data_IF_831688298265
#
_entry.id   IF_831688298265
#
_cell.length_a   1.000
_cell.length_b   1.000
_cell.length_c   1.000
_cell.angle_alpha   90.00
_cell.angle_beta   90.00
_cell.angle_gamma   90.00
#
_symmetry.space_group_name_H-M   'P 1'
#
loop_
_entity.id
_entity.type
_entity.pdbx_description
1 polymer ?
#
# COMPACT_ATOMS: atom_id res chain seq x y z
N UNK A 1 10.57 5.30 -19.18
CA UNK A 1 9.70 5.67 -18.45
C UNK A 1 9.03 4.01 -19.07
N UNK A 2 8.68 2.82 -18.28
CA UNK A 2 7.54 1.61 -18.15
C UNK A 2 6.74 1.69 -19.34
N UNK A 3 6.47 1.00 -20.15
CA UNK A 3 5.26 0.92 -21.17
C UNK A 3 4.83 -0.62 -20.80
N UNK A 4 3.25 -0.73 -20.41
CA UNK A 4 2.93 -2.27 -20.31
C UNK A 4 3.11 -3.12 -21.68
N UNK A 5 3.23 -4.43 -21.49
CA UNK A 5 4.05 -5.07 -22.54
C UNK A 5 2.35 -6.26 -23.05
N UNK A 6 1.85 -6.23 -22.03
CA UNK A 6 1.07 -7.48 -22.17
C UNK A 6 -0.39 -6.86 -22.65
N UNK A 7 -1.74 -7.20 -23.49
CA UNK A 7 -3.05 -7.31 -22.85
C UNK A 7 -3.92 -6.77 -21.08
N UNK A 8 -2.81 -8.02 -20.58
CA UNK A 8 -3.55 -7.75 -19.15
C UNK A 8 -2.93 -7.27 -18.32
N UNK A 9 -1.77 -6.91 -18.60
CA UNK A 9 -0.80 -5.46 -18.16
C UNK A 9 -1.48 -4.29 -18.18
N UNK A 10 -1.77 -3.99 -19.64
CA UNK A 10 -2.96 -2.89 -19.70
C UNK A 10 -4.03 -2.77 -19.23
N UNK A 11 -4.80 -3.60 -19.25
CA UNK A 11 -6.32 -4.12 -19.07
C UNK A 11 -6.15 -3.65 -17.22
N UNK A 12 -5.29 -4.04 -16.62
CA UNK A 12 -4.79 -3.50 -15.27
C UNK A 12 -4.26 -2.12 -14.63
N UNK A 13 -3.83 -1.63 -15.54
CA UNK A 13 -3.63 0.25 -15.64
C UNK A 13 -4.96 0.75 -15.88
N UNK A 14 -5.59 -0.03 -16.81
CA UNK A 14 -7.01 0.80 -17.54
C UNK A 14 -8.13 0.99 -16.65
N UNK A 15 -8.04 -0.53 -15.58
CA UNK A 15 -9.17 -0.24 -14.93
C UNK A 15 -8.69 -0.06 -13.37
N UNK A 16 -7.85 0.41 -13.13
CA UNK A 16 -7.21 0.66 -11.88
C UNK A 16 -7.04 2.58 -11.91
N UNK A 17 -6.94 2.80 -13.20
CA UNK A 17 -6.95 4.10 -13.64
C UNK A 17 -8.13 4.53 -13.87
N UNK A 18 -8.91 3.92 -14.15
CA UNK A 18 -10.74 4.29 -15.02
C UNK A 18 -11.77 4.20 -13.23
N UNK A 19 -11.28 3.52 -11.90
CA UNK A 19 -11.91 3.37 -11.09
C UNK A 19 -11.07 4.70 -10.64
N UNK A 20 -10.02 4.78 -10.07
CA UNK A 20 -9.20 6.04 -9.49
C UNK A 20 -9.90 7.83 -10.07
N UNK A 21 -10.09 7.46 -11.49
CA UNK A 21 -10.24 8.79 -12.16
C UNK A 21 -11.90 8.88 -11.39
N UNK A 22 -12.96 8.12 -11.59
CA UNK A 22 -14.29 7.77 -11.57
C UNK A 22 -14.50 8.69 -9.38
N UNK A 23 -13.59 8.18 -8.58
CA UNK A 23 -13.43 8.13 -7.59
C UNK A 23 -12.86 9.45 -6.78
N UNK A 24 -11.88 10.03 -7.61
CA UNK A 24 -11.47 11.15 -7.36
C UNK A 24 -12.32 11.79 -8.00
N UNK A 25 -12.84 11.90 -9.09
CA UNK A 25 -14.24 12.98 -9.09
C UNK A 25 -14.94 13.04 -8.38
N UNK A 26 -15.43 12.12 -7.33
CA UNK A 26 -16.59 11.85 -6.86
C UNK A 26 -16.29 12.54 -5.10
N UNK A 27 -14.96 12.46 -5.39
CA UNK A 27 -13.98 12.48 -3.80
C UNK A 27 -14.02 14.18 -3.96
N UNK A 28 -13.49 14.85 -4.77
CA UNK A 28 -13.19 16.18 -5.21
C UNK A 28 -14.70 17.09 -4.96
N UNK A 29 -15.99 16.41 -5.75
CA UNK A 29 -17.45 16.85 -5.73
C UNK A 29 -17.92 17.29 -3.98
N UNK A 30 -17.65 16.31 -3.50
CA UNK A 30 -18.20 15.93 -1.82
C UNK A 30 -17.25 16.80 -1.30
N UNK A 31 -15.83 17.05 -1.20
CA UNK A 31 -14.90 18.04 -0.19
C UNK A 31 -15.44 19.41 -0.96
N UNK A 32 -15.40 19.89 -2.30
CA UNK A 32 -15.91 20.82 -3.13
C UNK A 32 -17.53 21.65 -2.05
N UNK A 33 -18.32 21.08 -2.12
CA UNK A 33 -19.72 21.16 -1.42
C UNK A 33 -20.19 21.13 -0.32
N UNK A 34 -19.26 20.61 0.54
CA UNK A 34 -19.14 20.59 1.72
C UNK A 34 -18.29 21.98 2.09
N UNK A 35 -17.17 22.48 1.88
CA UNK A 35 -16.52 23.16 2.12
C UNK A 35 -17.07 24.58 2.06
N UNK A 36 -17.82 24.65 0.49
CA UNK A 36 -19.13 25.79 0.57
C UNK A 36 -20.18 25.70 1.14
N UNK A 37 -20.63 25.01 2.26
CA UNK A 37 -21.83 24.94 2.56
C UNK A 37 -21.33 25.18 4.23
N UNK A 38 -20.17 25.74 4.39
CA UNK A 38 -19.38 25.46 6.09
C UNK A 38 -19.34 27.08 6.46
N UNK A 39 -20.29 27.25 6.95
CA UNK A 39 -20.50 28.57 7.81
C UNK A 39 -19.71 28.65 9.24
N UNK A 40 -19.12 29.78 9.27
CA UNK A 40 -18.56 30.54 10.25
C UNK A 40 -17.07 30.17 10.49
N UNK A 41 -16.73 30.94 11.39
CA UNK A 41 -15.17 30.44 12.39
C UNK A 41 -14.39 29.40 13.09
N UNK A 42 -14.86 27.88 12.35
CA UNK A 42 -14.53 26.79 13.38
C UNK A 42 -13.43 25.93 12.84
N UNK A 43 -12.37 26.97 11.91
CA UNK A 43 -11.12 26.35 12.20
C UNK A 43 -10.98 25.39 13.01
N UNK A 44 -10.86 25.80 14.23
CA UNK A 44 -10.41 24.51 15.77
C UNK A 44 -11.58 23.31 16.42
N UNK A 45 -12.83 23.58 15.93
CA UNK A 45 -13.40 22.04 16.09
C UNK A 45 -12.87 20.80 15.60
N UNK A 46 -13.25 19.59 15.99
CA UNK A 46 -12.64 18.73 15.64
C UNK A 46 -13.29 18.35 14.74
N UNK A 47 -14.85 18.20 14.49
CA UNK A 47 -15.68 18.00 13.32
C UNK A 47 -15.47 18.19 11.83
N UNK A 48 -15.03 19.74 11.83
CA UNK A 48 -14.75 20.62 11.23
C UNK A 48 -13.24 20.25 10.36
N UNK A 49 -12.49 19.53 10.81
CA UNK A 49 -11.08 19.05 10.37
C UNK A 49 -11.42 17.10 10.28
N UNK A 50 -12.51 16.31 10.80
CA UNK A 50 -12.57 15.04 10.34
C UNK A 50 -12.73 14.76 9.23
N UNK A 51 -13.96 15.24 8.25
CA UNK A 51 -14.39 15.50 6.48
C UNK A 51 -13.21 15.63 6.11
N UNK A 52 -12.27 16.72 6.11
CA UNK A 52 -11.48 16.95 4.98
C UNK A 52 -9.94 15.99 5.15
N UNK A 53 -9.86 15.44 6.02
CA UNK A 53 -9.08 14.63 6.40
C UNK A 53 -9.47 13.29 5.98
N UNK A 54 -10.36 12.75 6.02
CA UNK A 54 -11.11 11.64 5.54
C UNK A 54 -10.90 11.31 4.17
N UNK A 55 -11.41 12.44 3.11
CA UNK A 55 -11.56 12.73 1.99
C UNK A 55 -9.98 12.71 1.22
N UNK A 56 -9.15 13.57 2.38
CA UNK A 56 -7.59 14.04 1.83
C UNK A 56 -7.25 12.08 1.70
N UNK A 57 -7.20 11.37 2.19
CA UNK A 57 -6.73 10.49 2.67
C UNK A 57 -7.04 9.46 1.37
N UNK A 58 -8.23 9.68 1.77
CA UNK A 58 -8.63 8.73 0.49
C UNK A 58 -8.10 9.04 -1.03
N UNK A 59 -8.28 10.44 -1.44
CA UNK A 59 -7.57 10.66 -2.40
C UNK A 59 -6.00 10.25 -2.20
N UNK A 60 -5.44 10.33 -1.33
CA UNK A 60 -3.98 9.40 -1.23
C UNK A 60 -4.03 8.50 -1.35
N UNK A 61 -4.92 7.58 -1.08
CA UNK A 61 -4.93 6.18 -1.37
C UNK A 61 -5.08 5.83 -2.35
N UNK A 62 -6.05 6.23 -3.58
CA UNK A 62 -5.84 5.82 -4.89
C UNK A 62 -5.08 6.59 -5.81
N UNK A 63 -4.30 7.40 -5.50
CA UNK A 63 -3.04 8.21 -5.87
C UNK A 63 -1.70 7.08 -5.47
N UNK A 64 -1.69 6.88 -4.10
CA UNK A 64 -1.14 5.83 -3.80
C UNK A 64 -0.49 3.96 -4.45
N UNK A 65 -2.02 3.99 -4.74
CA UNK A 65 -2.64 2.84 -5.13
C UNK A 65 -2.10 2.78 -6.61
N UNK A 66 -2.24 3.88 -8.01
CA UNK A 66 -1.66 4.04 -8.88
C UNK A 66 -0.26 4.13 -9.05
N UNK A 67 0.82 4.56 -7.86
CA UNK A 67 2.12 4.54 -8.05
C UNK A 67 2.21 3.14 -7.88
N UNK A 68 1.81 2.50 -6.92
CA UNK A 68 2.08 0.79 -6.47
C UNK A 68 1.60 0.16 -7.73
N UNK A 69 0.64 0.36 -8.38
CA UNK A 69 0.31 -0.75 -9.62
C UNK A 69 1.18 -0.28 -10.78
N UNK A 70 1.75 0.69 -10.84
CA UNK A 70 2.78 1.18 -11.91
C UNK A 70 4.32 0.31 -11.28
N UNK A 71 4.47 0.63 -10.13
CA UNK A 71 5.94 -0.38 -9.73
C UNK A 71 6.16 -1.17 -8.95
N UNK A 72 4.66 -2.56 -9.59
CA UNK A 72 3.96 -3.68 -9.48
C UNK A 72 4.65 -4.38 -10.70
N UNK A 73 3.76 -3.47 -11.84
CA UNK A 73 4.14 -4.24 -13.47
C UNK A 73 5.43 -4.05 -13.98
N UNK A 74 6.09 -2.91 -13.39
CA UNK A 74 7.28 -2.25 -14.29
C UNK A 74 8.36 -3.99 -13.85
N UNK A 75 8.05 -3.78 -12.23
CA UNK A 75 9.05 -5.23 -11.80
C UNK A 75 8.52 -6.49 -11.42
N UNK A 76 7.30 -6.73 -12.42
CA UNK A 76 6.80 -7.93 -12.41
C UNK A 76 6.54 -8.18 -11.04
N UNK A 77 6.02 -8.02 -10.38
CA UNK A 77 5.90 -8.38 -9.13
C UNK A 77 4.75 -8.72 -8.53
N UNK A 78 4.68 -10.29 -7.91
CA UNK A 78 3.05 -11.06 -8.39
C UNK A 78 2.20 -10.72 -7.06
N UNK A 79 3.42 -10.62 -6.35
CA UNK A 79 2.81 -10.52 -4.92
C UNK A 79 2.14 -9.01 -4.33
N UNK A 80 2.81 -7.92 -4.90
CA UNK A 80 2.28 -6.94 -4.93
C UNK A 80 1.11 -6.78 -5.72
N UNK A 81 0.67 -7.27 -7.00
CA UNK A 81 -0.21 -7.08 -7.38
C UNK A 81 -1.39 -7.75 -6.62
N UNK A 82 -1.35 -9.03 -5.87
CA UNK A 82 -2.17 -9.59 -4.85
C UNK A 82 -2.46 -8.51 -3.55
N UNK A 83 -1.25 -7.91 -3.14
CA UNK A 83 -1.75 -7.30 -2.47
C UNK A 83 -2.12 -6.17 -2.75
N UNK A 84 -1.97 -5.15 -3.68
CA UNK A 84 -2.92 -4.04 -4.56
C UNK A 84 -4.40 -4.58 -4.38
N UNK A 85 -4.73 -5.93 -4.91
CA UNK A 85 -6.24 -6.39 -4.31
C UNK A 85 -6.84 -6.34 -3.35
N UNK A 86 -6.10 -6.89 -2.58
CA UNK A 86 -5.95 -6.80 -0.88
C UNK A 86 -6.79 -5.64 -0.72
N UNK A 87 -5.75 -4.78 -1.11
CA UNK A 87 -5.45 -2.74 -0.38
C UNK A 87 -6.83 -2.15 -1.04
N UNK A 88 -7.27 -2.37 -2.22
CA UNK A 88 -8.41 -2.46 -2.95
C UNK A 88 -9.83 -2.57 -2.30
N UNK A 89 -10.00 -4.27 -1.56
CA UNK A 89 -11.07 -4.20 -0.91
C UNK A 89 -10.77 -3.60 0.52
N UNK A 90 -9.47 -3.20 1.01
CA UNK A 90 -9.35 -2.23 2.07
C UNK A 90 -9.89 -0.73 1.99
N UNK A 91 -9.80 -0.16 0.76
CA UNK A 91 -10.36 0.87 0.34
C UNK A 91 -11.60 0.72 -0.09
N UNK A 92 -12.79 -0.77 -0.07
CA UNK A 92 -14.14 -0.30 -0.31
C UNK A 92 -14.69 -0.38 1.34
N UNK A 93 -13.92 -0.77 1.97
CA UNK A 93 -14.38 -1.32 3.48
C UNK A 93 -14.09 0.30 3.83
N UNK A 94 -13.01 1.03 3.66
CA UNK A 94 -12.85 2.47 4.12
C UNK A 94 -13.80 3.33 4.03
N UNK A 95 -14.24 3.29 2.50
CA UNK A 95 -15.22 3.84 1.54
C UNK A 95 -16.21 4.01 2.53
N UNK A 96 -17.02 2.63 2.80
CA UNK A 96 -18.18 2.24 3.98
C UNK A 96 -17.61 3.63 5.17
N UNK A 97 -17.18 3.05 5.60
CA UNK A 97 -16.69 3.75 6.99
C UNK A 97 -16.64 5.20 7.14
N UNK A 98 -16.23 5.81 6.15
CA UNK A 98 -16.43 7.05 5.56
C UNK A 98 -17.41 7.84 6.15
N UNK A 99 -18.48 7.25 4.71
CA UNK A 99 -19.84 7.47 4.50
C UNK A 99 -20.58 7.72 5.92
N UNK A 100 -20.99 6.54 6.42
CA UNK A 100 -21.29 6.70 7.95
C UNK A 100 -20.69 8.01 8.73
N UNK A 101 -19.45 7.95 8.64
CA UNK A 101 -18.22 9.36 9.99
C UNK A 101 -18.88 10.41 8.89
N UNK A 102 -19.10 10.33 7.52
CA UNK A 102 -19.60 11.91 7.08
C UNK A 102 -20.76 12.39 7.80
N UNK A 103 -21.88 11.14 7.65
CA UNK A 103 -22.97 11.43 8.41
C UNK A 103 -23.00 12.50 9.55
N UNK A 104 -22.49 11.11 10.27
CA UNK A 104 -22.44 12.18 12.13
C UNK A 104 -21.46 13.45 12.10
N UNK A 105 -20.81 13.37 11.39
CA UNK A 105 -20.35 14.75 11.35
C UNK A 105 -21.23 16.21 11.32
N UNK A 106 -21.90 15.81 9.44
CA UNK A 106 -22.83 16.49 9.19
C UNK A 106 -23.92 16.83 10.03
N UNK A 107 -25.01 15.60 10.73
CA UNK A 107 -25.28 15.67 11.78
C UNK A 107 -25.42 16.34 12.82
N UNK A 108 -23.95 16.65 13.50
CA UNK A 108 -23.13 17.28 14.33
C UNK A 108 -23.47 18.87 13.92
N UNK A 109 -22.65 18.92 12.96
CA UNK A 109 -22.59 20.58 12.45
C UNK A 109 -24.06 21.15 12.22
N UNK A 110 -25.01 20.41 12.12
CA UNK A 110 -26.49 20.55 11.60
C UNK A 110 -27.11 21.05 12.84
N UNK A 111 -26.84 20.48 13.86
CA UNK A 111 -27.91 20.77 15.57
C UNK A 111 -26.73 21.88 16.05
N UNK A 112 -25.72 22.54 15.50
CA UNK A 112 -25.28 23.77 15.83
C UNK A 112 -25.73 24.82 14.86
N UNK A 113 -26.46 24.31 14.07
CA UNK A 113 -26.83 25.65 12.88
C UNK A 113 -25.74 26.00 11.71
N UNK A 114 -24.77 25.53 11.19
CA UNK A 114 -23.48 25.70 11.10
C UNK A 114 -23.43 25.01 9.60
N UNK A 115 -24.82 24.11 9.23
CA UNK A 115 -23.99 23.97 7.98
C UNK A 115 -26.18 23.54 7.43
N UNK A 116 -26.13 23.78 6.55
CA UNK A 116 -27.75 23.64 6.14
C UNK A 116 -28.35 22.17 5.65
N UNK A 117 -29.37 21.84 6.50
CA UNK A 117 -30.26 20.47 6.29
C UNK A 117 -30.06 20.09 4.96
N UNK A 118 -30.06 20.50 3.96
CA UNK A 118 -30.23 19.82 2.26
C UNK A 118 -28.33 19.07 2.40
N UNK A 119 -27.36 19.47 2.58
CA UNK A 119 -26.14 19.19 2.43
C UNK A 119 -26.08 17.66 2.17
N UNK A 120 -26.60 16.72 3.14
CA UNK A 120 -26.14 15.52 3.04
C UNK A 120 -27.48 14.71 2.00
N UNK A 121 -28.23 15.15 1.76
CA UNK A 121 -29.19 15.20 0.89
C UNK A 121 -28.43 14.59 -0.54
N UNK A 122 -27.90 15.85 -1.15
CA UNK A 122 -26.77 16.12 -2.38
C UNK A 122 -25.42 15.49 -2.34
N UNK A 123 -25.29 15.19 -0.74
CA UNK A 123 -23.76 14.05 -0.83
C UNK A 123 -23.91 12.28 -0.76
N UNK A 124 -24.97 12.22 -0.30
CA UNK A 124 -25.43 10.92 0.05
C UNK A 124 -25.31 9.95 -1.36
N UNK A 125 -25.88 10.09 -2.71
CA UNK A 125 -25.37 9.45 -3.46
C UNK A 125 -24.12 9.10 -3.99
N UNK A 126 -23.14 10.37 -3.92
CA UNK A 126 -21.96 10.21 -4.41
C UNK A 126 -21.40 8.87 -3.55
N UNK A 127 -21.44 9.37 -1.98
CA UNK A 127 -20.90 8.51 -1.39
C UNK A 127 -21.24 7.24 -1.27
N UNK A 128 -22.68 6.93 -1.55
CA UNK A 128 -23.14 5.54 -2.03
C UNK A 128 -22.53 5.19 -2.90
N UNK A 129 -22.39 5.66 -3.89
CA UNK A 129 -21.91 5.26 -5.48
C UNK A 129 -20.13 4.72 -5.25
N UNK A 130 -19.26 5.63 -4.49
CA UNK A 130 -17.97 5.42 -4.48
C UNK A 130 -17.76 3.88 -3.84
N UNK A 131 -18.11 2.84 -2.76
CA UNK A 131 -17.93 1.65 -2.33
C UNK A 131 -18.27 0.64 -3.56
N UNK A 132 -19.63 1.16 -4.41
CA UNK A 132 -20.33 0.19 -5.20
C UNK A 132 -18.98 0.12 -6.64
N UNK A 133 -18.69 1.03 -6.87
CA UNK A 133 -17.63 1.42 -8.08
C UNK A 133 -16.51 0.20 -7.17
N UNK A 134 -15.74 0.77 -6.40
CA UNK A 134 -14.65 0.05 -5.97
C UNK A 134 -14.87 -1.60 -5.70
N UNK A 135 -16.22 -2.16 -5.50
CA UNK A 135 -16.47 -3.27 -4.96
C UNK A 135 -16.34 -3.64 -6.86
N UNK A 136 -16.96 -3.23 -7.98
CA UNK A 136 -17.29 -3.58 -9.27
C UNK A 136 -15.38 -3.67 -9.48
N UNK A 137 -14.58 -2.52 -9.30
CA UNK A 137 -13.08 -2.80 -9.87
C UNK A 137 -12.09 -3.38 -8.96
N UNK A 138 -12.74 -4.32 -8.02
CA UNK A 138 -11.93 -5.12 -7.06
C UNK A 138 -12.41 -6.44 -7.70
N UNK A 139 -13.18 -6.39 -8.09
CA UNK A 139 -13.77 -7.81 -8.92
C UNK A 139 -12.73 -8.08 -9.59
N UNK A 140 -12.81 -6.99 -10.69
CA UNK A 140 -12.18 -6.75 -12.25
C UNK A 140 -10.72 -7.30 -11.86
N UNK A 141 -10.16 -6.08 -10.85
CA UNK A 141 -8.53 -6.34 -10.34
C UNK A 141 -8.56 -7.96 -9.98
N UNK A 142 -9.16 -8.20 -9.41
CA UNK A 142 -8.99 -9.73 -8.63
C UNK A 142 -9.00 -10.49 -9.63
N UNK A 143 -9.70 -10.72 -10.93
CA UNK A 143 -9.96 -11.38 -12.41
C UNK A 143 -8.61 -11.00 -13.46
N UNK A 144 -8.29 -9.96 -13.38
CA UNK A 144 -7.01 -9.86 -14.00
C UNK A 144 -5.96 -10.01 -13.22
N UNK A 145 -5.80 -10.04 -11.92
CA UNK A 145 -4.75 -10.46 -11.04
C UNK A 145 -4.59 -11.60 -11.55
N UNK A 146 -5.47 -12.63 -11.23
CA UNK A 146 -5.27 -14.23 -11.73
C UNK A 146 -4.68 -14.48 -13.21
N UNK A 147 -5.00 -13.60 -14.02
CA UNK A 147 -4.67 -13.96 -15.12
C UNK A 147 -2.93 -13.27 -15.59
N UNK A 148 -2.81 -12.03 -14.79
CA UNK A 148 -1.01 -12.07 -14.74
C UNK A 148 -0.24 -12.55 -13.83
N UNK A 149 -1.36 -13.79 -12.30
CA UNK A 149 0.09 -14.56 -11.81
C UNK A 149 0.23 -15.71 -13.02
N UNK A 150 -0.54 -16.11 -13.89
CA UNK A 150 0.14 -17.02 -14.54
C UNK A 150 1.14 -16.21 -15.64
N UNK A 151 1.02 -14.95 -16.05
CA UNK A 151 1.74 -14.62 -17.25
C UNK A 151 3.10 -14.45 -16.05
N UNK A 152 3.21 -13.80 -15.08
CA UNK A 152 4.67 -13.50 -14.13
C UNK A 152 4.55 -15.00 -13.70
N UNK A 153 4.17 -15.60 -13.29
CA UNK A 153 4.81 -16.76 -12.93
C UNK A 153 5.44 -17.74 -14.02
N UNK A 154 4.74 -17.87 -15.58
CA UNK A 154 5.59 -18.14 -16.67
C UNK A 154 6.74 -17.01 -16.65
N UNK A 155 7.69 -16.14 -16.72
CA UNK A 155 8.71 -15.50 -17.10
C UNK A 155 9.14 -15.74 -15.63
N UNK A 156 9.05 -15.81 -14.54
CA UNK A 156 10.07 -16.16 -13.33
C UNK A 156 10.42 -17.37 -13.83
N UNK A 157 10.04 -18.30 -13.90
CA UNK A 157 10.02 -19.74 -14.55
C UNK A 157 11.43 -19.42 -15.10
N UNK A 158 10.73 -18.94 -16.57
CA UNK A 158 12.01 -18.77 -17.63
C UNK A 158 13.45 -18.65 -17.31
N UNK A 159 13.54 -17.47 -16.66
CA UNK A 159 14.84 -16.65 -16.05
C UNK A 159 15.54 -17.43 -15.14
N UNK A 160 14.31 -17.93 -13.62
CA UNK A 160 15.25 -18.74 -13.00
C UNK A 160 15.29 -19.93 -12.49
N UNK A 161 15.00 -20.97 -14.01
CA UNK A 161 15.10 -22.49 -13.69
C UNK A 161 16.81 -22.67 -14.09
N UNK A 162 16.94 -23.15 -12.87
CA UNK A 162 16.82 -24.25 -12.36
C UNK A 162 16.85 -24.45 -10.57
N UNK A 163 16.97 -23.53 -9.77
CA UNK A 163 17.53 -23.31 -8.14
C UNK A 163 16.30 -22.95 -7.74
N UNK A 164 15.45 -23.88 -7.18
CA UNK A 164 14.26 -23.90 -6.32
C UNK A 164 14.43 -23.03 -5.04
N UNK A 165 15.92 -23.46 -4.64
CA UNK A 165 16.14 -21.94 -3.45
C UNK A 165 16.31 -20.85 -3.47
N UNK A 166 16.59 -20.58 -4.38
CA UNK A 166 17.21 -19.18 -4.80
C UNK A 166 15.45 -18.63 -5.28
N UNK A 167 14.98 -19.44 -6.09
CA UNK A 167 13.38 -18.92 -6.20
C UNK A 167 12.54 -18.53 -4.71
N UNK A 168 12.91 -19.47 -3.63
CA UNK A 168 12.21 -19.42 -2.46
C UNK A 168 12.41 -17.59 -1.59
N UNK A 169 14.02 -17.77 -2.21
CA UNK A 169 14.56 -16.51 -0.97
C UNK A 169 13.94 -15.13 -2.09
N UNK A 170 14.34 -15.21 -3.14
CA UNK A 170 13.68 -14.29 -4.10
C UNK A 170 12.79 -13.80 -3.93
N UNK A 171 11.83 -14.40 -3.69
CA UNK A 171 10.24 -14.41 -3.47
C UNK A 171 9.84 -14.23 -2.10
N UNK A 172 10.56 -14.15 -0.97
CA UNK A 172 10.31 -13.53 0.55
C UNK A 172 10.89 -12.57 0.25
N UNK A 173 12.24 -11.98 -0.27
CA UNK A 173 12.71 -10.52 -0.56
C UNK A 173 11.37 -9.85 -1.38
N UNK A 174 11.03 -10.43 -2.14
CA UNK A 174 9.97 -9.64 -2.65
C UNK A 174 8.43 -9.40 -1.87
N UNK A 175 7.92 -10.46 -1.49
CA UNK A 175 6.92 -10.15 0.05
C UNK A 175 7.14 -9.51 0.88
N UNK A 176 8.55 -9.28 1.47
CA UNK A 176 8.78 -8.16 2.34
C UNK A 176 9.00 -6.61 1.88
N UNK A 177 9.41 -6.52 0.61
CA UNK A 177 9.74 -4.86 0.09
C UNK A 177 8.25 -4.72 -0.38
N UNK A 178 7.37 -5.67 -0.50
CA UNK A 178 5.91 -5.52 -0.69
C UNK A 178 5.21 -5.09 0.41
N UNK A 179 5.43 -5.51 1.33
CA UNK A 179 4.99 -5.33 2.79
C UNK A 179 5.39 -4.11 3.38
N UNK A 180 6.64 -3.69 3.31
CA UNK A 180 7.18 -2.09 3.57
C UNK A 180 5.97 -1.21 2.93
N UNK A 181 5.91 -1.49 1.42
CA UNK A 181 5.52 -0.40 1.01
C UNK A 181 3.92 -0.13 1.62
N UNK A 182 2.96 -1.41 1.52
CA UNK A 182 2.17 -1.14 2.18
C UNK A 182 1.72 -0.79 3.74
N UNK A 183 3.09 -1.14 4.59
CA UNK A 183 3.00 -0.45 6.31
C UNK A 183 3.10 0.99 6.08
N UNK A 184 3.93 1.77 5.04
CA UNK A 184 3.93 3.18 4.95
C UNK A 184 2.76 3.67 4.82
N UNK A 185 1.87 3.28 3.35
CA UNK A 185 0.38 3.70 3.44
C UNK A 185 -0.30 3.85 4.89
N UNK A 186 -0.52 2.57 5.40
CA UNK A 186 -1.75 2.35 6.36
C UNK A 186 -1.09 2.96 7.97
N UNK A 187 0.22 3.10 7.95
CA UNK A 187 1.29 3.81 9.34
C UNK A 187 1.08 5.31 8.63
N UNK A 188 1.27 5.79 7.32
CA UNK A 188 0.90 6.51 7.23
C UNK A 188 -0.33 7.68 7.38
N UNK A 189 -1.60 6.91 6.63
CA UNK A 189 -3.09 7.03 7.23
C UNK A 189 -3.41 6.90 8.51
N UNK A 190 -2.89 6.23 9.21
CA UNK A 190 -3.06 6.64 10.37
C UNK A 190 -2.29 7.41 11.41
N UNK A 191 -1.41 8.19 11.35
CA UNK A 191 -0.45 9.39 11.79
C UNK A 191 -0.88 10.55 11.35
N UNK A 192 -1.69 10.36 9.95
CA UNK A 192 -2.09 11.68 9.63
C UNK A 192 -3.43 12.36 10.41
N UNK A 193 -4.47 10.96 10.31
CA UNK A 193 -5.72 10.82 11.14
C UNK A 193 -5.44 11.46 12.13
N UNK A 194 -4.79 10.48 13.09
CA UNK A 194 -4.44 10.50 14.64
C UNK A 194 -3.99 12.03 15.59
N UNK A 195 -3.08 12.55 14.13
CA UNK A 195 -2.54 14.14 13.91
C UNK A 195 -3.64 15.08 14.16
N UNK A 196 -4.35 14.70 12.77
CA UNK A 196 -5.05 16.20 12.80
C UNK A 196 -6.50 15.94 13.34
N UNK A 197 -6.96 14.93 13.39
CA UNK A 197 -8.28 14.92 14.09
C UNK A 197 -8.02 14.67 15.90
N UNK A 198 -7.26 13.90 16.18
CA UNK A 198 -7.57 13.60 17.71
C UNK A 198 -6.37 14.44 19.02
N UNK A 199 -5.18 15.08 18.10
CA UNK A 199 -4.22 15.32 19.01
C UNK A 199 -4.38 17.01 19.30
N UNK A 200 -4.31 17.23 20.40
CA UNK A 200 -4.31 18.30 20.81
C UNK A 200 -3.06 19.01 20.56
N UNK A 201 -3.44 20.47 19.68
CA UNK A 201 -1.97 20.92 18.88
C UNK A 201 -1.12 21.60 20.15
N UNK A 202 -1.67 21.35 21.41
CA UNK A 202 -0.42 22.31 22.47
C UNK A 202 0.04 21.48 23.11
N UNK A 203 -0.34 20.08 22.89
CA UNK A 203 0.52 19.04 23.85
C UNK A 203 1.64 18.40 23.47
N UNK A 204 2.32 18.05 23.96
CA UNK A 204 3.77 17.19 23.32
C UNK A 204 3.91 16.01 22.18
N UNK A 205 2.36 15.27 22.97
CA UNK A 205 1.97 14.36 21.20
C UNK A 205 2.00 14.86 20.63
N UNK A 206 1.14 15.85 20.23
CA UNK A 206 1.23 16.43 18.96
C UNK A 206 3.00 16.43 17.74
N UNK A 207 4.15 17.25 18.42
CA UNK A 207 4.96 17.22 17.76
C UNK A 207 5.92 16.31 17.72
N UNK A 208 5.73 15.20 18.79
CA UNK A 208 6.07 13.19 18.84
C UNK A 208 5.76 13.01 17.63
N UNK A 209 4.41 12.86 17.64
CA UNK A 209 3.76 11.96 16.22
C UNK A 209 3.95 12.71 15.11
N UNK A 210 4.08 13.97 14.62
CA UNK A 210 4.32 14.59 13.63
C UNK A 210 5.99 13.98 13.26
N UNK A 211 7.11 14.27 14.15
CA UNK A 211 8.42 13.28 14.12
C UNK A 211 8.14 11.71 14.05
N UNK A 212 7.26 11.42 14.30
CA UNK A 212 7.13 9.98 13.84
C UNK A 212 6.57 9.68 12.17
N UNK A 213 6.14 10.63 11.40
CA UNK A 213 6.29 10.87 10.19
C UNK A 213 7.21 10.08 9.42
N UNK A 214 8.29 11.46 9.55
CA UNK A 214 9.76 10.89 8.67
C UNK A 214 10.61 9.96 9.79
N UNK A 215 10.32 10.27 11.00
CA UNK A 215 11.05 8.49 11.73
C UNK A 215 10.65 7.64 10.59
N UNK A 216 9.74 7.04 10.61
CA UNK A 216 8.75 6.05 9.88
C UNK A 216 9.69 5.90 8.43
N UNK A 217 9.71 7.03 7.87
CA UNK A 217 9.62 6.60 6.46
C UNK A 217 11.27 6.63 6.07
N UNK A 218 12.42 7.10 7.37
CA UNK A 218 13.72 6.31 7.90
C UNK A 218 13.75 5.13 7.75
N UNK A 219 12.98 4.46 8.94
CA UNK A 219 12.94 3.04 9.52
C UNK A 219 12.96 2.30 7.92
N UNK A 220 11.15 2.87 7.39
CA UNK A 220 10.79 1.94 6.13
C UNK A 220 11.98 2.07 4.94
N UNK A 221 12.89 2.84 4.60
CA UNK A 221 13.99 2.99 4.05
C UNK A 221 14.94 2.35 4.46
N UNK A 222 15.40 2.12 5.76
CA UNK A 222 16.71 2.13 6.15
C UNK A 222 16.37 0.41 6.12
N UNK A 223 15.28 -0.23 6.11
CA UNK A 223 14.78 -1.43 6.35
C UNK A 223 15.07 -2.06 4.79
N UNK A 224 14.51 -1.25 3.95
CA UNK A 224 14.97 -2.00 2.74
C UNK A 224 16.16 -1.92 2.00
N UNK A 225 17.16 -0.79 2.64
CA UNK A 225 18.35 -0.88 2.19
C UNK A 225 19.35 -1.97 2.89
N UNK A 226 18.67 -1.97 3.82
CA UNK A 226 19.87 -2.83 4.82
C UNK A 226 19.41 -4.38 4.57
N UNK A 227 17.97 -4.68 4.07
CA UNK A 227 17.66 -6.13 3.21
C UNK A 227 18.87 -6.24 2.01
N UNK A 228 18.44 -5.00 1.14
CA UNK A 228 19.43 -5.09 -0.26
C UNK A 228 20.59 -5.20 0.35
N UNK A 229 21.40 -4.96 0.77
CA UNK A 229 22.78 -5.21 1.12
C UNK A 229 23.14 -6.10 2.06
N UNK A 230 22.26 -7.12 2.63
CA UNK A 230 22.47 -8.56 3.09
C UNK A 230 23.15 -7.79 4.76
N UNK A 231 23.14 -6.46 5.09
CA UNK A 231 23.29 -6.08 6.39
C UNK A 231 22.17 -6.69 7.81
N UNK A 232 23.16 -7.72 8.48
CA UNK A 232 22.44 -7.99 9.64
C UNK A 232 22.06 -7.26 10.41
N UNK A 233 23.66 -6.28 10.85
CA UNK A 233 23.03 -5.56 12.11
C UNK A 233 22.14 -4.58 12.10
N UNK A 234 21.61 -3.71 10.61
CA UNK A 234 20.83 -3.08 9.95
C UNK A 234 19.23 -3.63 10.63
N UNK A 235 19.24 -4.86 9.68
CA UNK A 235 18.19 -6.01 10.06
C UNK A 235 17.70 -6.11 11.84
N UNK A 236 18.68 -6.80 12.46
CA UNK A 236 17.78 -7.01 13.76
C UNK A 236 18.04 -5.30 14.60
N UNK A 237 18.58 -3.79 14.22
CA UNK A 237 17.92 -2.71 14.67
C UNK A 237 16.52 -2.33 14.45
N UNK A 238 16.49 -2.69 13.11
CA UNK A 238 15.01 -2.64 12.03
C UNK A 238 14.15 -3.74 12.53
N UNK A 239 14.09 -5.16 13.02
CA UNK A 239 13.58 -5.61 13.64
C UNK A 239 13.29 -4.82 14.90
N UNK A 240 14.04 -4.90 15.70
CA UNK A 240 13.41 -4.36 17.39
C UNK A 240 12.64 -3.35 16.92
N UNK A 241 12.56 -2.16 16.21
CA UNK A 241 12.42 -1.26 15.88
C UNK A 241 10.64 -1.66 15.51
N UNK A 242 10.34 -2.30 14.86
CA UNK A 242 9.25 -2.88 14.10
C UNK A 242 8.54 -3.50 15.83
N UNK A 243 9.40 -4.29 16.25
CA UNK A 243 8.14 -4.84 17.75
C UNK A 243 8.11 -3.40 18.45
N UNK A 244 8.74 -2.38 18.54
CA UNK A 244 8.53 -0.71 18.85
C UNK A 244 6.90 -0.27 18.46
N UNK A 245 7.26 -0.67 17.48
CA UNK A 245 5.96 0.32 16.45
C UNK A 245 4.61 -0.94 16.85
N UNK A 246 4.44 -2.45 16.91
CA UNK A 246 3.81 -3.24 17.08
C UNK A 246 3.14 -2.91 18.44
N UNK A 247 4.30 -2.40 19.83
CA UNK A 247 3.90 -2.21 20.90
C UNK A 247 2.62 -0.66 20.85
N UNK A 248 3.39 0.36 19.95
CA UNK A 248 2.98 1.70 19.97
C UNK A 248 1.14 1.13 19.43
N UNK A 249 1.07 0.45 18.27
CA UNK A 249 -0.04 0.48 17.86
C UNK A 249 -1.01 -0.32 18.55
N UNK A 250 -0.62 -1.51 19.35
CA UNK A 250 -1.35 -2.13 20.51
C UNK A 250 -1.58 -1.37 21.66
N UNK A 251 -0.97 0.00 21.98
CA UNK A 251 -1.03 0.93 23.30
C UNK A 251 -1.86 2.13 22.12
N UNK A 252 -2.22 2.21 21.32
CA UNK A 252 -3.61 3.22 20.70
C UNK A 252 -4.36 2.33 20.62
N UNK A 253 -4.50 1.22 20.08
CA UNK A 253 -5.73 0.63 20.33
C UNK A 253 -6.42 0.26 21.45
N UNK A 254 -5.63 -0.20 22.69
CA UNK A 254 -6.35 -0.24 23.41
C UNK A 254 -6.98 1.67 24.23
N UNK A 255 -5.93 2.46 23.93
CA UNK A 255 -5.89 3.78 24.14
C UNK A 255 -7.30 4.41 23.90
N UNK A 256 -7.76 4.25 22.31
CA UNK A 256 -8.85 4.39 22.07
C UNK A 256 -9.77 4.22 23.09
N UNK A 257 -10.48 2.92 23.26
CA UNK A 257 -11.42 1.88 24.15
C UNK A 257 -11.43 2.46 25.83
N UNK A 258 -10.45 3.34 26.00
CA UNK A 258 -10.05 3.48 28.04
C UNK A 258 -9.98 4.94 28.20
N UNK A 259 -11.07 5.05 29.53
CA UNK A 259 -11.12 6.53 30.19
C UNK A 259 -9.21 7.10 30.39
N UNK A 260 -9.39 8.10 30.42
CA UNK A 260 -10.48 9.49 29.87
C UNK A 260 -10.05 10.04 28.59
N UNK A 261 -9.71 9.33 27.68
CA UNK A 261 -9.23 10.26 26.29
C UNK A 261 -10.27 9.47 25.25
N UNK A 262 -10.94 8.42 25.78
CA UNK A 262 -12.22 7.61 25.01
C UNK A 262 -12.94 8.96 24.07
N UNK A 263 -13.33 10.00 24.33
CA UNK A 263 -14.24 11.37 23.99
C UNK A 263 -13.06 11.70 22.89
N UNK A 264 -12.19 12.19 22.76
CA UNK A 264 -10.94 12.69 21.78
C UNK A 264 -11.13 11.99 20.60
N UNK A 265 -10.98 10.34 20.76
CA UNK A 265 -11.21 9.68 19.62
C UNK A 265 -12.69 9.30 18.98
N UNK A 266 -13.57 9.98 19.67
CA UNK A 266 -15.14 9.39 19.11
C UNK A 266 -14.94 9.71 17.74
N UNK A 267 -14.73 10.67 16.94
CA UNK A 267 -15.28 11.19 15.56
C UNK A 267 -14.70 10.48 14.78
N UNK A 268 -13.10 10.07 15.15
CA UNK A 268 -12.61 9.03 14.22
C UNK A 268 -12.22 7.90 14.46
N UNK A 269 -12.96 7.35 15.45
CA UNK A 269 -12.57 6.03 16.25
C UNK A 269 -12.63 4.92 15.29
N UNK A 270 -13.84 4.73 14.37
CA UNK A 270 -13.88 3.53 13.29
C UNK A 270 -13.00 3.42 12.70
N UNK A 271 -12.52 4.12 11.81
CA UNK A 271 -11.70 4.73 10.72
C UNK A 271 -10.42 4.08 11.61
N UNK A 272 -9.50 5.23 12.80
CA UNK A 272 -8.82 4.75 13.23
C UNK A 272 -8.27 3.40 13.73
N UNK A 273 -9.68 2.83 14.35
CA UNK A 273 -9.41 1.41 14.77
C UNK A 273 -8.95 0.22 13.31
N UNK A 274 -9.81 0.79 12.21
CA UNK A 274 -9.51 0.33 11.17
C UNK A 274 -7.76 -0.07 10.75
N UNK A 275 -7.74 1.19 10.68
CA UNK A 275 -6.14 1.18 10.08
C UNK A 275 -5.23 0.83 10.78
N UNK A 276 -5.32 0.84 12.66
CA UNK A 276 -4.50 0.54 13.52
C UNK A 276 -4.87 -1.08 13.42
N UNK A 277 -5.86 -2.05 13.26
CA UNK A 277 -6.05 -3.43 13.32
C UNK A 277 -5.38 -3.86 11.84
N UNK A 278 -5.38 -3.28 11.04
CA UNK A 278 -5.00 -3.88 9.51
C UNK A 278 -3.18 -3.29 9.41
N UNK A 279 -3.11 -2.29 10.37
CA UNK A 279 -1.39 -2.19 10.27
C UNK A 279 -0.82 -2.96 11.98
N UNK A 280 -1.40 -3.75 12.14
CA UNK A 280 -0.82 -4.70 13.41
C UNK A 280 -1.21 -6.28 12.86
N UNK A 281 -1.43 -6.52 11.49
CA UNK A 281 -1.35 -7.32 11.03
C UNK A 281 -0.52 -7.23 9.90
N UNK A 282 -0.14 -6.21 9.24
CA UNK A 282 1.04 -5.78 7.91
C UNK A 282 2.10 -6.24 9.01
N UNK A 283 2.33 -5.33 10.42
CA UNK A 283 3.76 -5.39 10.81
C UNK A 283 3.79 -6.71 11.45
N UNK A 284 2.58 -7.37 11.98
CA UNK A 284 3.21 -8.73 12.41
C UNK A 284 4.07 -9.37 10.95
N UNK A 285 3.13 -9.74 10.16
CA UNK A 285 3.81 -10.46 8.54
C UNK A 285 4.95 -9.93 8.53
N UNK A 286 5.56 -8.56 8.34
CA UNK A 286 6.75 -7.70 7.98
C UNK A 286 7.53 -8.19 8.73
N UNK A 287 7.35 -8.35 10.78
CA UNK A 287 8.26 -9.36 11.57
C UNK A 287 9.20 -10.59 10.83
N UNK A 288 8.02 -10.84 10.69
CA UNK A 288 8.19 -12.41 9.90
C UNK A 288 8.88 -13.03 8.87
N UNK A 289 8.38 -12.29 8.00
CA UNK A 289 9.37 -11.53 6.62
C UNK A 289 10.78 -11.18 6.62
N UNK A 290 10.81 -10.26 7.78
CA UNK A 290 11.87 -9.59 7.65
C UNK A 290 13.17 -10.54 8.73
N UNK A 291 12.52 -11.91 9.48
CA UNK A 291 12.93 -12.60 10.49
C UNK A 291 13.74 -14.18 9.14
N UNK A 292 12.75 -14.50 8.15
CA UNK A 292 12.82 -15.46 7.20
C UNK A 292 14.28 -14.26 6.36
N UNK A 293 14.49 -13.12 5.74
CA UNK A 293 15.21 -12.72 5.29
C UNK A 293 16.50 -12.43 5.65
N UNK A 294 16.51 -12.24 6.80
CA UNK A 294 17.43 -12.40 7.79
C UNK A 294 18.68 -13.83 7.72
N UNK A 295 17.53 -14.90 8.18
CA UNK A 295 18.23 -16.39 7.76
C UNK A 295 18.74 -16.78 7.00
N UNK A 296 18.46 -16.08 5.28
CA UNK A 296 18.58 -16.27 4.11
C UNK A 296 19.85 -15.77 3.61
N UNK A 297 20.09 -14.34 4.40
CA UNK A 297 21.32 -13.80 4.08
C UNK A 297 22.94 -14.47 3.81
N UNK A 298 23.90 -14.16 2.90
CA UNK A 298 24.95 -14.64 2.45
C UNK A 298 24.93 -15.88 1.81
N UNK A 299 23.83 -16.33 1.25
CA UNK A 299 23.04 -17.83 0.38
C UNK A 299 23.39 -16.90 -1.30
N UNK A 300 23.80 -15.64 -1.69
CA UNK A 300 24.05 -15.76 -2.91
C UNK A 300 23.11 -15.34 -3.91
N UNK A 301 21.99 -14.64 -3.01
CA UNK A 301 20.62 -13.39 -3.18
C UNK A 301 20.80 -11.96 -3.94
N UNK A 302 21.93 -11.98 -3.16
CA UNK A 302 22.33 -10.52 -3.47
C UNK A 302 23.02 -9.81 -5.27
N UNK A 303 23.48 -10.56 -6.14
CA UNK A 303 23.88 -10.84 -7.04
C UNK A 303 22.69 -10.41 -7.86
N UNK A 304 21.53 -11.73 -7.73
CA UNK A 304 20.53 -11.42 -8.42
C UNK A 304 19.80 -10.07 -8.19
N UNK A 305 19.31 -9.54 -7.20
CA UNK A 305 18.76 -8.42 -6.78
C UNK A 305 19.71 -7.16 -7.25
N UNK A 306 20.82 -7.22 -7.31
CA UNK A 306 21.82 -5.68 -7.79
C UNK A 306 21.71 -6.21 -9.48
N UNK A 307 21.45 -7.12 -10.43
CA UNK A 307 21.62 -7.02 -11.82
C UNK A 307 20.62 -7.02 -12.32
N UNK A 308 18.62 -7.40 -11.73
CA UNK A 308 18.00 -6.83 -12.26
C UNK A 308 17.24 -5.10 -12.52
N UNK A 309 18.42 -4.50 -12.08
CA UNK A 309 18.06 -2.89 -12.96
C UNK A 309 18.77 -3.13 -14.46
N UNK A 310 19.40 -3.68 -15.23
CA UNK A 310 19.76 -4.17 -16.30
C UNK A 310 18.76 -4.88 -17.06
N UNK A 311 18.16 -5.91 -16.23
CA UNK A 311 17.18 -6.54 -17.64
C UNK A 311 15.91 -6.01 -18.24
N UNK A 312 15.55 -4.97 -17.73
CA UNK A 312 14.64 -4.09 -18.14
C UNK A 312 14.88 -4.04 -19.42
N UNK A 313 15.81 -3.15 -19.63
CA UNK A 313 16.00 -2.41 -21.37
C UNK A 313 16.62 -3.42 -22.41
N UNK A 314 16.83 -4.68 -21.76
CA UNK A 314 17.11 -6.17 -22.97
C UNK A 314 15.68 -7.01 -23.34
N UNK A 315 15.06 -6.61 -22.77
CA UNK A 315 13.42 -7.29 -23.13
C UNK A 315 12.87 -6.81 -24.25
N UNK A 316 13.29 -5.27 -25.14
CA UNK A 316 13.30 -4.78 -26.47
C UNK A 316 14.08 -5.59 -28.03
N UNK A 317 15.50 -5.99 -27.07
CA UNK A 317 16.04 -6.20 -28.43
C UNK A 317 16.13 -8.47 -28.08
N UNK A 318 15.25 -8.67 -27.51
CA UNK A 318 15.27 -10.29 -27.51
C UNK A 318 13.75 -10.68 -27.63
N UNK A 319 12.79 -9.94 -28.59
CA UNK A 319 11.53 -10.11 -28.77
C UNK A 319 11.26 -10.79 -30.40
N UNK A 320 12.46 -10.43 -31.35
CA UNK A 320 12.89 -10.76 -32.62
C UNK A 320 14.02 -11.75 -33.04
N UNK A 321 14.46 -12.25 -32.17
CA UNK A 321 15.75 -12.80 -32.52
C UNK A 321 15.94 -13.53 -31.55
N UNK A 322 16.34 -15.03 -31.69
CA UNK A 322 17.56 -16.19 -31.61
C UNK A 322 16.78 -17.03 -30.26
N UNK A 323 15.88 -17.72 -30.71
CA UNK A 323 15.94 -19.32 -29.97
C UNK A 323 17.20 -20.17 -30.96
N UNK A 324 18.11 -19.65 -30.20
CA UNK A 324 19.66 -20.08 -31.39
C UNK A 324 21.10 -20.07 -30.49
N UNK A 325 21.39 -19.42 -29.52
CA UNK A 325 22.60 -19.03 -29.14
C UNK A 325 23.02 -19.74 -27.85
N UNK A 326 22.09 -19.80 -27.18
CA UNK A 326 22.92 -20.26 -25.23
C UNK A 326 23.06 -21.86 -25.93
N UNK A 327 23.33 -23.33 -26.34
CA UNK A 327 24.11 -24.08 -26.40
C UNK A 327 25.47 -23.79 -25.73
N UNK A 328 26.21 -23.80 -24.82
CA UNK A 328 27.57 -23.69 -24.58
C UNK A 328 28.08 -24.79 -25.58
N UNK A 329 28.37 -25.05 -26.59
CA UNK A 329 29.65 -26.08 -26.98
C UNK A 329 31.05 -26.07 -26.36
N UNK A 330 31.05 -27.23 -25.07
CA UNK A 330 31.88 -27.81 -25.02
C UNK A 330 32.50 -28.47 -25.93
N UNK A 331 34.05 -28.48 -25.87
CA UNK A 331 34.93 -29.34 -26.47
C UNK A 331 34.13 -30.80 -27.06
N UNK A 332 33.90 -30.71 -28.70
CA UNK A 332 33.03 -32.33 -28.71
C UNK A 332 33.82 -33.24 -28.64
N UNK A 333 33.54 -34.20 -28.18
CA UNK A 333 34.13 -35.59 -27.77
C UNK A 333 34.79 -36.13 -29.40
N UNK A 334 36.06 -36.13 -29.39
CA UNK A 334 36.56 -36.72 -30.78
C UNK A 334 36.14 -38.53 -30.70
N UNK A 335 35.38 -38.75 -32.11
CA UNK A 335 35.14 -39.92 -32.17
C UNK A 335 36.10 -40.96 -32.05
N UNK A 336 36.46 -41.76 -31.43
CA UNK A 336 36.53 -42.71 -31.65
C UNK A 336 36.50 -44.04 -32.88
N UNK A 337 37.33 -44.17 -33.87
CA UNK A 337 37.15 -44.96 -34.49
C UNK A 337 37.52 -46.18 -34.25
N UNK A 338 36.84 -47.22 -34.08
CA UNK A 338 37.48 -48.54 -33.81
C UNK A 338 37.85 -49.36 -35.10
N UNK A 339 38.77 -49.70 -35.94
CA UNK A 339 39.37 -50.58 -37.13
C UNK A 339 39.02 -51.64 -37.05
#
# INVERSE_FOLDING_TARGET
>A
MYRPNSRWTWSFVAVTFIQAAIILSFESYVFARFQSQLEGDYGNAATSRTIPTFLTLYIFGFVYELVLVYDALRLKNTIQVIGLCICNVGLLVYGAVQMDQIREAIVELNDTDNIDKEVWSDLKPFLLAIPIIIGIGSVLMSFIAWKLYDEFAWTIYKHISADLRMKRRYLTYQIYIALLKFDFFFFLGFTVQFVVIVTDKKATEYILTIIAIPVTILILLGAAWSTRRENILGMIITILLYHGGLAYFLFKLVRMYTPPRMHSYKAARTSLTFFTVVTIVLIIMTIINACICTHNFNKGLKPHIATRKVISDDEKANNTTELSSNMHQGPLPTRMTID
#
